data_IF_452956898536
#
_entry.id   IF_452956898536
#
_cell.length_a   1.000
_cell.length_b   1.000
_cell.length_c   1.000
_cell.angle_alpha   90.00
_cell.angle_beta   90.00
_cell.angle_gamma   90.00
#
_symmetry.space_group_name_H-M   'P 1'
#
loop_
_entity.id
_entity.type
_entity.pdbx_description
1 polymer ?
#
# COMPACT_ATOMS: atom_id res chain seq x y z
N UNK A 1 -8.47 95.99 -15.12
CA UNK A 1 -9.94 96.40 -14.38
C UNK A 1 -9.94 95.60 -13.13
N UNK A 2 -9.43 95.88 -12.33
CA UNK A 2 -10.37 96.58 -10.90
C UNK A 2 -11.80 96.00 -10.46
N UNK A 3 -12.01 95.57 -9.59
CA UNK A 3 -11.88 96.37 -7.72
C UNK A 3 -12.67 94.91 -7.34
N UNK A 4 -12.25 94.95 -6.30
CA UNK A 4 -12.20 95.52 -4.85
C UNK A 4 -12.27 94.33 -3.50
N UNK A 5 -11.46 94.57 -2.67
CA UNK A 5 -11.95 93.72 -1.11
C UNK A 5 -13.11 94.15 -0.65
N UNK A 6 -13.30 93.13 0.30
CA UNK A 6 -13.43 93.70 1.72
C UNK A 6 -13.93 92.33 2.07
N UNK A 7 -13.50 92.23 3.84
CA UNK A 7 -14.08 90.73 4.35
C UNK A 7 -15.36 90.99 5.11
N UNK A 8 -15.51 89.90 5.72
CA UNK A 8 -16.53 89.70 7.29
C UNK A 8 -16.00 88.90 7.92
N UNK A 9 -15.73 88.78 9.12
CA UNK A 9 -15.65 88.31 10.13
C UNK A 9 -16.94 87.68 11.12
N UNK A 10 -17.02 86.03 11.43
CA UNK A 10 -17.79 85.90 12.05
C UNK A 10 -17.36 84.41 12.67
N UNK A 11 -17.15 84.16 14.00
CA UNK A 11 -17.08 83.64 15.04
C UNK A 11 -17.05 82.19 14.94
N UNK A 12 -15.82 81.75 15.63
CA UNK A 12 -15.63 80.32 15.75
C UNK A 12 -16.53 79.37 17.25
N UNK A 13 -16.94 78.68 16.52
CA UNK A 13 -17.95 77.52 17.54
C UNK A 13 -16.61 76.44 17.59
N UNK A 14 -15.93 76.27 18.80
CA UNK A 14 -15.49 74.95 19.44
C UNK A 14 -16.31 73.91 19.22
N UNK A 15 -16.78 72.65 18.55
CA UNK A 15 -17.15 71.32 18.50
C UNK A 15 -15.93 70.57 18.73
N UNK A 16 -16.22 70.25 20.03
CA UNK A 16 -14.98 68.89 20.34
C UNK A 16 -14.82 68.09 19.30
N UNK A 17 -13.67 67.54 19.52
CA UNK A 17 -12.92 66.27 18.45
C UNK A 17 -12.88 65.15 19.06
N UNK A 18 -14.29 64.26 18.86
CA UNK A 18 -14.57 62.81 19.50
C UNK A 18 -13.65 62.47 18.55
N UNK A 19 -12.72 61.34 19.00
CA UNK A 19 -11.83 60.49 18.36
C UNK A 19 -11.96 58.65 18.75
N UNK A 20 -13.15 58.94 17.53
CA UNK A 20 -13.59 57.50 17.51
C UNK A 20 -12.62 56.37 17.38
N UNK A 21 -11.60 55.61 18.31
CA UNK A 21 -10.95 54.61 17.92
C UNK A 21 -11.82 53.59 17.40
N UNK A 22 -12.18 52.98 16.55
CA UNK A 22 -12.11 51.33 15.56
C UNK A 22 -11.13 50.58 16.49
N UNK A 23 -11.31 50.42 17.45
CA UNK A 23 -10.15 49.06 17.79
C UNK A 23 -10.82 47.70 16.86
N UNK A 24 -9.81 47.82 15.86
CA UNK A 24 -10.27 46.61 14.90
C UNK A 24 -9.93 45.19 15.65
N UNK A 25 -11.13 44.35 16.67
CA UNK A 25 -9.97 43.15 16.67
C UNK A 25 -10.47 42.47 15.71
N UNK A 26 -8.94 42.00 14.88
CA UNK A 26 -9.01 40.92 13.97
C UNK A 26 -8.78 39.85 14.48
N UNK A 27 -10.65 38.99 15.20
CA UNK A 27 -10.41 37.64 15.37
C UNK A 27 -9.61 36.72 14.40
N UNK A 28 -8.33 36.42 14.58
CA UNK A 28 -7.37 35.79 14.16
C UNK A 28 -8.05 34.32 14.70
N UNK A 29 -9.01 33.74 13.82
CA UNK A 29 -9.69 32.26 13.87
C UNK A 29 -8.96 31.57 12.77
N UNK A 30 -7.69 31.07 13.97
CA UNK A 30 -7.12 29.79 13.56
C UNK A 30 -7.78 28.71 13.11
N UNK A 31 -8.34 28.21 11.70
CA UNK A 31 -8.36 27.11 11.35
C UNK A 31 -7.27 26.45 11.38
N UNK A 32 -7.48 25.76 12.84
CA UNK A 32 -6.75 24.23 12.89
C UNK A 32 -7.01 23.46 11.74
N UNK A 33 -6.77 23.69 10.66
CA UNK A 33 -6.87 22.33 9.89
C UNK A 33 -6.55 21.03 10.37
N UNK A 34 -7.20 20.04 11.62
CA UNK A 34 -7.43 18.82 11.76
C UNK A 34 -6.45 18.58 10.33
N UNK A 35 -5.33 17.88 10.31
CA UNK A 35 -4.73 17.00 9.62
C UNK A 35 -5.42 15.64 10.09
N UNK A 36 -6.28 14.48 9.19
CA UNK A 36 -6.23 13.89 9.68
C UNK A 36 -5.28 12.66 10.13
N UNK A 37 -5.30 12.16 11.67
CA UNK A 37 -4.22 11.39 11.73
C UNK A 37 -4.44 10.17 10.95
N UNK A 38 -3.12 9.60 10.69
CA UNK A 38 -2.88 8.25 10.08
C UNK A 38 -3.50 6.93 10.79
N UNK A 39 -4.65 6.49 10.34
CA UNK A 39 -5.10 5.04 10.93
C UNK A 39 -4.48 4.10 10.40
N UNK A 40 -4.15 3.39 11.31
CA UNK A 40 -2.92 1.98 11.00
C UNK A 40 -4.47 0.89 10.72
N UNK A 41 -4.98 1.02 10.95
CA UNK A 41 -6.33 0.13 10.34
C UNK A 41 -5.94 -1.43 10.96
N UNK A 42 -5.77 -1.56 12.32
CA UNK A 42 -5.68 -2.72 12.62
C UNK A 42 -6.71 -3.71 12.99
N UNK A 43 -6.37 -5.02 12.73
CA UNK A 43 -7.42 -6.02 13.06
C UNK A 43 -7.96 -5.94 14.48
N UNK A 44 -8.99 -5.84 15.02
CA UNK A 44 -9.21 -6.19 16.48
C UNK A 44 -9.28 -7.36 16.99
N UNK A 45 -9.28 -8.15 16.11
CA UNK A 45 -9.24 -9.94 16.68
C UNK A 45 -8.03 -10.49 15.68
N UNK A 46 -7.39 -11.61 16.03
CA UNK A 46 -6.39 -12.07 15.57
C UNK A 46 -6.39 -13.27 15.08
N UNK A 47 -6.77 -13.46 13.69
CA UNK A 47 -6.50 -15.04 13.10
C UNK A 47 -5.71 -15.44 11.78
N UNK A 48 -5.54 -16.33 11.55
CA UNK A 48 -4.58 -16.67 9.96
C UNK A 48 -5.51 -17.27 9.21
N UNK A 49 -4.82 -17.16 7.81
CA UNK A 49 -5.00 -17.65 6.84
C UNK A 49 -4.18 -18.69 6.15
N UNK A 50 -4.47 -20.25 6.40
CA UNK A 50 -3.11 -20.66 5.67
C UNK A 50 -1.95 -20.79 6.58
N UNK A 51 -1.96 -20.50 8.14
CA UNK A 51 -1.01 -20.35 8.74
C UNK A 51 -0.47 -18.77 8.49
N UNK A 52 -0.85 -17.87 7.91
CA UNK A 52 -0.37 -16.25 7.60
C UNK A 52 -1.34 -15.63 8.60
N UNK A 53 -0.87 -15.12 9.61
CA UNK A 53 -1.36 -14.08 10.33
C UNK A 53 -2.05 -13.04 10.02
N UNK A 54 -3.22 -12.59 10.23
CA UNK A 54 -4.01 -11.27 9.86
C UNK A 54 -3.57 -10.50 10.95
N UNK A 55 -2.82 -9.38 10.06
CA UNK A 55 -2.80 -7.82 11.00
C UNK A 55 -3.43 -6.75 11.13
N UNK A 56 -4.66 -6.70 9.70
CA UNK A 56 -4.96 -5.47 9.17
C UNK A 56 -6.46 -5.92 9.44
N UNK A 57 -7.65 -4.93 9.33
CA UNK A 57 -8.88 -5.03 8.88
C UNK A 57 -9.33 -5.23 7.27
N UNK A 58 -8.69 -4.83 6.61
CA UNK A 58 -8.48 -5.76 5.32
C UNK A 58 -6.99 -5.85 4.94
N UNK A 59 -7.28 -7.34 3.91
CA UNK A 59 -6.81 -8.48 3.84
C UNK A 59 -6.79 -8.80 2.40
N UNK A 60 -5.46 -9.60 1.49
CA UNK A 60 -5.92 -10.34 0.68
C UNK A 60 -5.54 -11.78 1.03
N UNK A 61 -6.03 -12.92 0.03
CA UNK A 61 -6.08 -14.18 -0.04
C UNK A 61 -6.01 -14.72 -1.60
N UNK A 62 -5.09 -15.38 -2.04
CA UNK A 62 -4.95 -16.33 -2.80
C UNK A 62 -4.86 -17.93 -3.29
N UNK A 63 -5.89 -18.80 -3.88
CA UNK A 63 -6.18 -19.92 -3.72
C UNK A 63 -5.81 -20.28 -4.96
N UNK A 64 -5.84 -21.68 -5.76
CA UNK A 64 -5.95 -22.19 -6.81
C UNK A 64 -7.76 -22.30 -6.93
N UNK A 65 -8.62 -23.04 -7.81
CA UNK A 65 -9.69 -23.60 -7.80
C UNK A 65 -9.94 -24.20 -7.34
N UNK A 66 -10.76 -24.42 -6.34
CA UNK A 66 -11.58 -25.67 -5.50
C UNK A 66 -10.37 -25.88 -4.64
N UNK A 67 -9.48 -25.72 -4.03
CA UNK A 67 -8.43 -25.25 -3.11
C UNK A 67 -9.20 -25.07 -2.05
N UNK A 68 -8.82 -25.71 -0.57
CA UNK A 68 -9.36 -25.21 1.05
C UNK A 68 -8.54 -24.42 1.25
N UNK A 69 -9.40 -22.92 1.86
CA UNK A 69 -8.84 -21.86 2.53
C UNK A 69 -9.20 -22.21 3.82
N UNK A 70 -8.00 -22.55 5.07
CA UNK A 70 -8.34 -22.79 6.15
C UNK A 70 -8.39 -21.27 7.34
N UNK A 71 -9.28 -20.91 7.81
CA UNK A 71 -9.03 -19.77 8.63
C UNK A 71 -9.33 -20.44 9.84
N UNK A 72 -8.01 -19.83 10.91
CA UNK A 72 -8.10 -20.61 12.34
C UNK A 72 -7.92 -19.00 13.14
N UNK A 73 -8.75 -19.08 14.24
CA UNK A 73 -8.71 -18.02 15.31
C UNK A 73 -8.41 -18.43 16.76
N UNK A 74 -7.86 -17.52 17.16
CA UNK A 74 -7.63 -17.90 18.50
C UNK A 74 -8.24 -19.17 19.33
N UNK A 75 -7.47 -20.02 20.16
CA UNK A 75 -8.20 -20.59 20.99
C UNK A 75 -8.80 -19.95 22.35
N UNK A 76 -10.05 -19.32 22.82
CA UNK A 76 -10.81 -18.71 23.45
C UNK A 76 -11.82 -18.98 23.62
N UNK A 77 -12.44 -18.48 24.20
CA UNK A 77 -14.00 -18.45 24.50
C UNK A 77 -14.79 -17.92 23.73
N UNK A 78 -13.93 -17.41 22.56
CA UNK A 78 -14.82 -16.57 21.40
C UNK A 78 -14.70 -17.36 20.01
N UNK A 79 -13.73 -18.50 20.06
CA UNK A 79 -13.44 -19.40 19.27
C UNK A 79 -14.53 -19.64 18.21
N UNK A 80 -15.62 -19.84 18.55
CA UNK A 80 -17.04 -20.27 18.19
C UNK A 80 -18.01 -19.38 17.73
N UNK A 81 -17.34 -18.05 17.70
CA UNK A 81 -18.49 -16.81 17.49
C UNK A 81 -17.78 -15.90 15.72
N UNK A 82 -17.21 -16.58 15.31
CA UNK A 82 -16.82 -16.21 14.32
C UNK A 82 -17.61 -16.86 12.99
N UNK A 83 -18.03 -16.09 12.19
CA UNK A 83 -18.49 -16.38 11.05
C UNK A 83 -17.93 -15.69 9.56
N UNK A 84 -18.08 -16.35 8.49
CA UNK A 84 -17.34 -15.58 6.97
C UNK A 84 -18.38 -15.83 6.41
N UNK A 85 -18.93 -14.49 5.95
CA UNK A 85 -19.96 -14.13 5.24
C UNK A 85 -19.37 -13.95 3.56
N UNK A 86 -20.47 -14.01 2.60
CA UNK A 86 -19.82 -13.21 1.30
C UNK A 86 -19.71 -14.75 0.48
N UNK A 87 -19.85 -16.27 1.33
CA UNK A 87 -19.74 -17.26 0.65
C UNK A 87 -21.23 -17.91 0.60
N UNK A 88 -21.45 -18.65 -0.74
CA UNK A 88 -23.29 -18.83 -1.07
C UNK A 88 -23.77 -19.23 -0.16
N UNK A 89 -23.21 -19.95 1.12
CA UNK A 89 -23.66 -19.83 2.55
C UNK A 89 -22.81 -19.39 3.34
N UNK A 90 -23.34 -18.62 4.41
CA UNK A 90 -22.09 -18.32 5.75
C UNK A 90 -22.05 -19.53 6.57
N UNK A 91 -20.50 -19.50 6.65
CA UNK A 91 -19.91 -20.24 7.37
C UNK A 91 -19.72 -19.82 8.59
N UNK A 92 -20.16 -20.88 9.75
CA UNK A 92 -19.60 -20.66 11.11
C UNK A 92 -18.18 -21.50 11.36
N UNK A 93 -17.52 -20.92 12.95
CA UNK A 93 -16.23 -20.99 13.21
C UNK A 93 -16.76 -22.34 13.99
N UNK A 94 -16.05 -23.61 13.74
CA UNK A 94 -16.26 -24.97 15.25
C UNK A 94 -15.16 -25.17 15.37
N UNK A 95 -14.93 -24.94 16.98
CA UNK A 95 -13.45 -24.79 17.87
C UNK A 95 -12.47 -23.85 17.18
N UNK A 96 -13.00 -23.16 16.67
CA UNK A 96 -11.93 -21.85 16.07
C UNK A 96 -11.25 -21.98 14.73
N UNK A 97 -11.97 -22.89 13.39
CA UNK A 97 -11.78 -23.19 12.25
C UNK A 97 -12.72 -22.62 11.72
N UNK A 98 -12.84 -22.40 10.64
CA UNK A 98 -13.53 -22.23 9.29
C UNK A 98 -12.85 -22.71 8.04
N UNK A 99 -13.14 -23.95 7.37
CA UNK A 99 -12.91 -24.34 6.54
C UNK A 99 -13.71 -24.08 5.36
N UNK A 100 -13.26 -23.43 3.77
CA UNK A 100 -13.90 -22.73 2.73
C UNK A 100 -13.36 -23.16 1.61
N UNK A 101 -14.07 -23.68 0.74
CA UNK A 101 -13.56 -24.43 -0.68
C UNK A 101 -13.90 -23.45 -1.39
N UNK A 102 -12.77 -22.95 -1.87
CA UNK A 102 -12.65 -21.79 -2.90
C UNK A 102 -13.69 -22.28 -4.41
N UNK A 103 -14.25 -21.02 -4.77
CA UNK A 103 -15.09 -21.65 -6.34
C UNK A 103 -14.05 -22.10 -7.24
N UNK A 104 -14.64 -23.01 -8.56
CA UNK A 104 -13.95 -23.68 -9.64
C UNK A 104 -13.36 -22.61 -10.67
N UNK A 105 -14.29 -21.54 -10.48
CA UNK A 105 -13.93 -20.46 -12.01
C UNK A 105 -13.04 -19.51 -10.84
N UNK A 106 -11.89 -18.92 -12.09
CA UNK A 106 -10.79 -17.95 -11.51
C UNK A 106 -11.37 -16.70 -11.48
N UNK A 107 -11.27 -15.74 -10.33
CA UNK A 107 -11.95 -14.39 -10.29
C UNK A 107 -11.56 -13.87 -9.31
N UNK A 108 -12.15 -12.24 -8.60
CA UNK A 108 -12.48 -12.07 -7.45
C UNK A 108 -13.84 -12.22 -6.58
N UNK A 109 -13.73 -12.95 -5.36
CA UNK A 109 -14.73 -13.30 -4.64
C UNK A 109 -14.57 -12.49 -3.25
N UNK A 110 -14.90 -11.24 -2.94
CA UNK A 110 -15.28 -10.54 -1.70
C UNK A 110 -15.81 -11.14 -0.46
N UNK A 111 -15.56 -11.31 0.75
CA UNK A 111 -15.68 -11.95 1.70
C UNK A 111 -15.40 -11.40 2.85
N UNK A 112 -16.07 -11.28 4.12
CA UNK A 112 -16.05 -10.88 5.48
C UNK A 112 -15.44 -11.51 6.63
N UNK A 113 -14.69 -12.02 7.46
CA UNK A 113 -14.51 -12.49 8.60
C UNK A 113 -15.28 -11.69 9.74
N UNK A 114 -16.16 -12.32 10.11
CA UNK A 114 -17.05 -11.28 11.56
C UNK A 114 -17.11 -11.76 12.32
N UNK A 115 -16.64 -11.13 13.76
CA UNK A 115 -16.85 -11.62 14.97
C UNK A 115 -18.29 -11.45 15.56
N UNK A 116 -19.29 -12.66 15.45
CA UNK A 116 -20.49 -12.22 15.79
C UNK A 116 -20.80 -11.64 17.04
N UNK A 117 -20.50 -11.88 18.37
CA UNK A 117 -20.04 -10.81 19.83
C UNK A 117 -19.65 -9.45 19.57
N UNK A 118 -18.77 -9.01 19.04
CA UNK A 118 -18.24 -7.89 18.79
C UNK A 118 -18.75 -7.33 17.84
N UNK A 119 -19.58 -7.71 16.77
CA UNK A 119 -19.84 -7.11 15.39
C UNK A 119 -18.17 -6.31 14.41
N UNK A 120 -17.53 -6.96 15.03
CA UNK A 120 -16.01 -6.40 14.45
C UNK A 120 -16.20 -7.70 13.23
N UNK A 121 -15.25 -6.70 12.16
CA UNK A 121 -14.80 -7.57 10.83
C UNK A 121 -13.84 -7.06 10.15
N UNK A 122 -13.27 -8.24 9.32
CA UNK A 122 -12.44 -7.74 8.15
C UNK A 122 -12.33 -8.46 7.16
N UNK A 123 -12.42 -7.43 6.16
CA UNK A 123 -12.60 -7.43 4.82
C UNK A 123 -11.19 -8.82 4.43
N UNK A 124 -11.52 -9.75 4.00
CA UNK A 124 -11.14 -10.56 3.04
C UNK A 124 -11.14 -11.00 1.53
N UNK A 125 -10.54 -10.53 0.86
CA UNK A 125 -10.25 -10.29 -0.72
C UNK A 125 -9.80 -11.75 -1.33
N UNK A 126 -10.43 -12.69 -1.56
CA UNK A 126 -10.36 -13.82 -2.07
C UNK A 126 -9.62 -13.89 -3.64
N UNK A 127 -9.05 -13.76 -4.01
CA UNK A 127 -8.44 -14.08 -5.38
C UNK A 127 -8.30 -16.09 -5.76
N UNK A 128 -9.20 -16.48 -6.36
CA UNK A 128 -9.15 -17.42 -7.22
C UNK A 128 -8.19 -17.21 -8.95
N UNK A 129 -7.14 -17.94 -8.79
CA UNK A 129 -6.51 -17.88 -9.30
C UNK A 129 -6.39 -18.74 -11.36
N UNK A 130 -5.85 -17.61 -11.74
CA UNK A 130 -5.70 -18.57 -12.68
C UNK A 130 -4.62 -19.33 -13.02
N UNK A 131 -4.71 -20.70 -13.13
CA UNK A 131 -3.39 -21.79 -13.02
C UNK A 131 -2.56 -21.69 -13.97
N UNK A 132 -1.41 -21.69 -13.38
CA UNK A 132 -0.10 -21.53 -14.54
C UNK A 132 -0.03 -22.57 -15.18
N UNK A 133 -1.03 -23.50 -15.42
CA UNK A 133 -0.81 -24.41 -16.53
C UNK A 133 -1.70 -24.20 -17.54
N UNK A 134 -2.37 -22.70 -17.69
CA UNK A 134 -2.94 -22.48 -18.37
C UNK A 134 -2.00 -21.43 -19.68
N UNK A 135 -0.53 -21.29 -19.05
CA UNK A 135 0.17 -20.55 -20.08
C UNK A 135 0.49 -21.28 -20.69
N UNK A 136 0.53 -21.03 -22.47
CA UNK A 136 0.98 -21.79 -23.44
C UNK A 136 2.15 -20.99 -24.01
N UNK A 137 3.29 -21.77 -24.53
CA UNK A 137 3.86 -20.88 -25.28
C UNK A 137 4.33 -19.63 -24.73
N UNK A 138 4.56 -19.22 -23.27
CA UNK A 138 4.71 -17.65 -22.66
C UNK A 138 3.68 -17.04 -22.50
N UNK A 139 2.85 -17.32 -23.10
CA UNK A 139 1.36 -16.77 -23.05
C UNK A 139 0.50 -17.07 -22.55
N UNK A 140 -0.74 -16.05 -21.53
CA UNK A 140 -1.77 -16.06 -21.40
C UNK A 140 -2.71 -15.32 -21.79
N UNK A 141 -3.58 -16.05 -22.03
CA UNK A 141 -4.10 -15.09 -23.67
C UNK A 141 -3.23 -13.96 -24.39
N UNK A 142 -4.25 -13.29 -24.52
CA UNK A 142 -2.60 -12.26 -25.18
C UNK A 142 -1.93 -11.42 -24.24
N UNK A 143 -1.82 -11.76 -22.81
CA UNK A 143 -0.62 -10.93 -22.41
C UNK A 143 0.26 -12.09 -22.19
N UNK A 144 1.88 -11.62 -22.55
CA UNK A 144 3.00 -12.16 -21.87
C UNK A 144 3.75 -12.47 -21.20
N UNK A 145 3.78 -13.47 -20.49
CA UNK A 145 4.23 -13.95 -19.21
C UNK A 145 5.85 -13.93 -19.48
N UNK A 146 6.11 -15.00 -20.11
CA UNK A 146 7.69 -15.60 -20.44
C UNK A 146 7.36 -16.69 -19.48
N UNK A 147 8.80 -17.15 -19.21
CA UNK A 147 9.12 -18.32 -18.82
C UNK A 147 9.82 -17.97 -17.41
N UNK A 148 9.20 -18.84 -16.40
CA UNK A 148 10.14 -19.12 -15.17
C UNK A 148 11.47 -19.58 -15.14
N UNK A 149 12.42 -19.01 -14.71
CA UNK A 149 13.72 -19.77 -14.51
C UNK A 149 13.57 -20.76 -13.85
N UNK A 150 14.64 -22.27 -14.29
CA UNK A 150 14.75 -22.66 -12.55
C UNK A 150 14.95 -22.10 -11.05
N UNK A 151 14.13 -22.56 -10.16
CA UNK A 151 14.74 -22.44 -9.12
C UNK A 151 15.80 -21.77 -8.50
N UNK A 152 16.44 -20.36 -7.99
CA UNK A 152 17.97 -20.46 -7.54
C UNK A 152 18.16 -20.96 -6.64
N UNK A 153 18.92 -21.61 -6.91
CA UNK A 153 19.66 -22.86 -5.89
C UNK A 153 18.36 -23.27 -5.05
N UNK A 154 17.38 -24.10 -6.04
CA UNK A 154 16.67 -24.86 -5.44
C UNK A 154 15.41 -24.24 -4.53
N UNK A 155 15.57 -22.90 -4.19
CA UNK A 155 14.71 -22.44 -3.16
C UNK A 155 13.57 -22.03 -3.22
N UNK A 156 12.76 -22.43 -2.49
CA UNK A 156 10.91 -22.38 -2.68
C UNK A 156 10.48 -20.97 -2.86
N UNK A 157 11.60 -20.36 -2.24
CA UNK A 157 11.04 -18.75 -2.75
C UNK A 157 11.18 -18.14 -3.87
N UNK A 158 11.72 -19.29 -4.63
CA UNK A 158 12.23 -18.55 -6.40
C UNK A 158 11.30 -19.87 -7.17
N UNK A 159 9.70 -20.72 -6.64
CA UNK A 159 9.71 -21.33 -7.50
C UNK A 159 8.25 -20.40 -8.27
N UNK A 160 8.29 -21.00 -9.59
CA UNK A 160 7.31 -20.43 -10.65
C UNK A 160 6.07 -20.58 -9.31
N UNK A 161 5.14 -19.24 -9.95
CA UNK A 161 3.87 -19.21 -8.69
C UNK A 161 2.96 -20.23 -9.36
N UNK A 162 2.20 -20.39 -8.45
CA UNK A 162 0.68 -21.51 -9.03
C UNK A 162 -0.25 -21.08 -10.00
N UNK A 163 -0.39 -19.90 -9.93
CA UNK A 163 -1.38 -19.13 -10.98
C UNK A 163 -0.86 -17.72 -10.56
N UNK A 164 -1.88 -16.73 -11.74
CA UNK A 164 -2.12 -15.62 -11.55
C UNK A 164 -3.45 -14.73 -11.17
N UNK A 165 -3.58 -13.77 -10.11
CA UNK A 165 -5.15 -13.21 -10.40
C UNK A 165 -5.01 -12.38 -11.63
N UNK A 166 -6.26 -12.58 -12.31
CA UNK A 166 -6.76 -12.12 -13.00
C UNK A 166 -7.39 -10.56 -12.99
N UNK A 167 -6.79 -9.53 -13.77
CA UNK A 167 -6.96 -8.17 -13.51
C UNK A 167 -7.65 -7.64 -14.68
N UNK A 168 -8.64 -7.19 -14.17
CA UNK A 168 -9.59 -6.56 -15.33
C UNK A 168 -9.49 -4.88 -15.16
N UNK A 169 -9.74 -4.04 -15.70
CA UNK A 169 -9.94 -2.55 -16.00
C UNK A 169 -10.56 -1.96 -14.25
N UNK A 170 -11.94 -2.62 -14.15
CA UNK A 170 -12.78 -2.64 -13.12
C UNK A 170 -12.27 -3.07 -11.70
N UNK A 171 -11.32 -3.63 -11.88
CA UNK A 171 -11.11 -4.37 -10.56
C UNK A 171 -9.46 -4.01 -9.80
N UNK A 172 -8.94 -2.98 -10.31
CA UNK A 172 -7.62 -1.99 -10.43
C UNK A 172 -7.79 -1.94 -8.96
N UNK A 173 -8.85 -0.79 -9.00
CA UNK A 173 -8.98 0.23 -7.55
C UNK A 173 -9.32 -1.00 -6.54
N UNK A 174 -9.86 -2.20 -6.58
CA UNK A 174 -9.84 -2.85 -5.15
C UNK A 174 -8.77 -2.87 -4.03
N UNK A 175 -9.41 -2.67 -3.17
CA UNK A 175 -8.18 -2.09 -1.94
C UNK A 175 -7.94 -3.59 -1.44
N UNK A 176 -7.29 -4.23 -1.74
CA UNK A 176 -6.41 -5.27 -1.21
C UNK A 176 -5.87 -5.16 0.08
N UNK A 177 -5.49 -4.23 0.58
CA UNK A 177 -5.26 -3.81 2.41
C UNK A 177 -5.17 -2.23 2.86
N UNK A 178 -5.33 -1.85 3.55
CA UNK A 178 -5.80 -0.69 4.06
C UNK A 178 -5.71 0.64 3.30
N UNK A 179 -4.18 0.32 2.99
CA UNK A 179 -3.79 1.48 2.31
C UNK A 179 -3.19 1.53 0.55
N UNK A 180 -3.78 0.17 0.23
CA UNK A 180 -3.02 -0.11 -1.16
C UNK A 180 -4.16 -1.40 -2.12
N UNK A 181 -3.86 -0.62 -3.40
CA UNK A 181 -5.28 -1.06 -4.63
C UNK A 181 -4.43 -2.28 -5.21
N UNK A 182 -5.03 -3.32 -6.05
CA UNK A 182 -4.42 -4.32 -6.57
C UNK A 182 -3.78 -3.93 -7.71
N UNK A 183 -3.84 -2.39 -8.60
CA UNK A 183 -3.65 -1.86 -10.10
C UNK A 183 -2.14 -1.36 -9.48
N UNK A 184 -1.74 -0.92 -8.38
CA UNK A 184 -0.30 -0.21 -7.52
C UNK A 184 0.93 -1.69 -7.79
N UNK A 185 0.38 -2.76 -7.87
CA UNK A 185 1.27 -3.85 -7.97
C UNK A 185 1.72 -4.50 -9.72
N UNK A 186 0.94 -4.21 -10.26
CA UNK A 186 0.57 -4.48 -11.61
C UNK A 186 1.95 -4.34 -12.79
N UNK A 187 2.16 -5.22 -13.12
CA UNK A 187 3.55 -5.12 -14.57
C UNK A 187 3.48 -4.09 -15.36
N UNK A 188 4.29 -3.01 -15.42
CA UNK A 188 4.25 -1.92 -16.39
C UNK A 188 4.76 -2.24 -17.89
N UNK A 189 4.76 -3.48 -18.20
CA UNK A 189 4.38 -3.87 -19.68
C UNK A 189 3.36 -3.53 -20.26
N UNK A 190 3.36 -3.08 -21.93
CA UNK A 190 2.22 -2.22 -22.41
C UNK A 190 1.48 -3.82 -22.90
N UNK A 191 0.36 -3.69 -22.75
CA UNK A 191 -0.73 -4.68 -22.59
C UNK A 191 -2.14 -4.45 -22.85
N UNK A 192 -2.96 -4.71 -23.30
CA UNK A 192 -4.27 -5.11 -22.96
C UNK A 192 -4.84 -5.19 -22.01
N UNK A 193 -6.37 -5.31 -21.26
CA UNK A 193 -7.03 -5.99 -20.49
C UNK A 193 -6.97 -7.54 -21.01
N UNK A 194 -7.24 -8.72 -20.22
CA UNK A 194 -7.07 -8.67 -19.26
C UNK A 194 -5.68 -8.70 -19.05
N UNK A 195 -5.35 -8.02 -17.43
CA UNK A 195 -3.87 -8.52 -16.73
C UNK A 195 -3.55 -9.58 -16.05
N UNK A 196 -2.42 -10.20 -16.05
CA UNK A 196 -2.03 -11.19 -15.32
C UNK A 196 -1.08 -10.88 -13.96
N UNK A 197 -1.35 -10.85 -12.54
CA UNK A 197 -0.34 -10.24 -10.96
C UNK A 197 -0.38 -11.56 -10.47
N UNK A 198 0.91 -11.29 -9.94
CA UNK A 198 1.55 -12.04 -8.68
C UNK A 198 1.66 -10.99 -7.86
N UNK A 199 1.30 -11.53 -6.59
CA UNK A 199 1.52 -10.68 -5.37
C UNK A 199 1.24 -11.59 -4.21
N UNK A 200 2.35 -11.48 -3.36
CA UNK A 200 2.62 -12.33 -2.15
C UNK A 200 1.79 -11.04 -1.02
N UNK A 201 0.85 -11.62 0.10
CA UNK A 201 0.39 -11.13 1.05
C UNK A 201 1.17 -10.64 1.90
N UNK A 202 2.18 -11.43 2.09
CA UNK A 202 3.43 -10.61 3.38
C UNK A 202 3.95 -9.67 2.54
N UNK A 203 4.22 -9.35 1.15
CA UNK A 203 5.18 -7.73 1.10
C UNK A 203 4.17 -6.71 1.03
N UNK A 204 2.37 -6.64 0.75
CA UNK A 204 2.15 -5.84 1.32
C UNK A 204 1.43 -5.46 2.54
N UNK A 205 1.41 -6.70 3.47
CA UNK A 205 1.73 -6.45 5.27
C UNK A 205 2.97 -6.24 5.73
N UNK A 206 4.07 -5.96 4.76
CA UNK A 206 5.30 -5.40 5.34
C UNK A 206 5.21 -4.15 4.96
N UNK A 207 4.83 -3.62 3.62
CA UNK A 207 4.66 -2.12 3.42
C UNK A 207 3.40 -1.30 4.55
N UNK A 208 2.17 -2.31 4.82
CA UNK A 208 1.40 -1.60 5.45
C UNK A 208 2.30 -1.32 6.77
N UNK A 209 3.23 -1.80 7.72
CA UNK A 209 3.85 -1.92 8.40
C UNK A 209 5.31 -0.94 8.45
N UNK A 210 5.78 -1.02 7.58
CA UNK A 210 6.41 -0.09 7.21
C UNK A 210 5.58 1.44 6.72
N UNK A 211 4.58 1.64 6.11
CA UNK A 211 3.94 2.51 6.10
C UNK A 211 3.50 3.50 7.24
N UNK A 212 3.17 2.59 8.70
CA UNK A 212 2.88 2.91 9.88
C UNK A 212 4.34 4.09 10.92
N UNK A 213 5.18 2.96 10.55
CA UNK A 213 6.34 3.12 11.01
C UNK A 213 6.99 4.64 10.30
N UNK A 214 6.69 4.67 9.08
CA UNK A 214 6.58 6.67 8.21
C UNK A 214 6.37 7.13 8.97
N UNK A 215 4.93 7.30 9.09
CA UNK A 215 3.96 8.06 9.93
C UNK A 215 4.26 8.71 11.04
N UNK A 216 4.69 6.88 12.14
CA UNK A 216 5.41 7.23 13.59
C UNK A 216 6.53 8.70 13.14
N UNK A 217 7.15 8.76 12.31
CA UNK A 217 8.33 9.53 12.07
C UNK A 217 8.24 11.38 11.82
N UNK A 218 6.37 11.55 11.68
CA UNK A 218 6.06 12.45 11.13
C UNK A 218 6.07 13.06 9.71
N UNK A 219 6.17 11.74 9.03
CA UNK A 219 6.32 12.22 7.69
C UNK A 219 4.78 11.56 7.52
N UNK A 220 3.65 12.51 6.68
CA UNK A 220 2.58 11.99 6.52
C UNK A 220 2.55 11.42 5.41
N UNK A 221 1.83 10.49 4.71
CA UNK A 221 1.71 9.63 3.53
C UNK A 221 0.55 8.83 3.87
N UNK A 222 -0.50 8.47 2.72
CA UNK A 222 -1.20 7.53 3.21
C UNK A 222 -0.88 6.82 2.03
N UNK A 223 -0.29 6.32 1.43
CA UNK A 223 0.74 5.58 0.70
C UNK A 223 1.91 5.47 0.07
N UNK A 224 2.75 4.34 0.01
CA UNK A 224 3.62 4.81 -1.20
C UNK A 224 3.65 4.29 -2.59
N UNK A 225 4.31 5.50 -3.67
CA UNK A 225 4.10 5.39 -4.62
C UNK A 225 4.88 3.89 -5.29
N UNK A 226 4.96 3.05 -5.49
CA UNK A 226 4.63 1.58 -5.99
C UNK A 226 5.77 2.04 -7.54
N UNK A 227 6.53 2.10 -7.64
CA UNK A 227 7.27 2.25 -8.90
C UNK A 227 7.38 0.87 -9.99
N UNK A 228 7.44 -0.20 -8.65
CA UNK A 228 7.60 -1.46 -9.86
C UNK A 228 7.41 -2.30 -8.80
N UNK A 229 6.32 -3.04 -9.00
CA UNK A 229 5.30 -3.81 -8.16
C UNK A 229 5.71 -5.32 -8.98
N UNK A 230 4.94 -6.46 -9.25
CA UNK A 230 5.14 -7.90 -10.10
C UNK A 230 5.57 -6.90 -11.66
N UNK A 231 6.62 -8.37 -12.10
CA UNK A 231 7.47 -7.94 -13.54
C UNK A 231 7.16 -9.71 -13.97
N UNK A 232 6.53 -9.56 -15.40
CA UNK A 232 6.49 -10.92 -15.72
C UNK A 232 8.01 -10.93 -15.94
N UNK A 233 8.20 -12.18 -16.43
CA UNK A 233 9.86 -13.34 -16.67
C UNK A 233 9.73 -12.41 -17.72
N UNK A 234 9.02 -12.73 -19.13
CA UNK A 234 9.12 -11.66 -20.32
C UNK A 234 9.99 -9.84 -19.99
N UNK A 235 8.83 -9.28 -19.24
CA UNK A 235 9.28 -7.79 -19.20
C UNK A 235 10.75 -7.28 -18.41
N UNK A 236 10.40 -8.43 -17.15
CA UNK A 236 12.07 -8.47 -16.48
C UNK A 236 13.37 -8.71 -17.05
N UNK A 237 13.07 -9.55 -18.65
CA UNK A 237 13.94 -9.71 -19.27
C UNK A 237 13.96 -8.68 -20.16
N UNK A 238 13.27 -8.14 -20.83
CA UNK A 238 13.21 -6.77 -21.78
C UNK A 238 13.78 -5.34 -21.03
N UNK A 239 13.57 -5.24 -19.70
CA UNK A 239 14.27 -4.67 -19.14
C UNK A 239 16.03 -4.69 -18.83
N UNK A 240 16.54 -5.90 -19.22
CA UNK A 240 17.69 -5.69 -18.40
C UNK A 240 18.04 -6.72 -17.36
N UNK A 241 17.07 -6.65 -16.74
CA UNK A 241 16.80 -7.55 -15.06
C UNK A 241 17.44 -8.49 -14.75
N UNK A 242 18.13 -8.79 -13.70
CA UNK A 242 18.61 -10.26 -13.41
C UNK A 242 17.72 -11.16 -13.57
N UNK A 243 17.84 -12.39 -13.59
CA UNK A 243 17.12 -13.46 -13.59
C UNK A 243 16.43 -14.12 -12.64
N UNK A 244 17.11 -13.38 -11.52
CA UNK A 244 16.69 -14.02 -10.04
C UNK A 244 16.03 -13.05 -9.61
N UNK A 245 15.16 -12.22 -9.93
CA UNK A 245 14.16 -10.82 -9.09
C UNK A 245 13.58 -11.18 -8.83
N UNK A 246 13.30 -10.42 -7.35
CA UNK A 246 12.09 -11.19 -6.79
C UNK A 246 10.74 -10.63 -7.30
N UNK A 247 10.66 -9.68 -8.24
CA UNK A 247 9.63 -8.61 -8.78
C UNK A 247 8.76 -9.76 -9.34
N UNK A 248 9.49 -10.73 -10.05
CA UNK A 248 9.11 -12.23 -10.88
C UNK A 248 7.85 -13.04 -9.80
N UNK A 249 8.33 -12.78 -8.61
CA UNK A 249 7.44 -13.89 -7.56
C UNK A 249 6.78 -13.13 -6.86
N UNK A 250 6.23 -12.07 -7.23
CA UNK A 250 5.09 -10.86 -6.42
C UNK A 250 5.39 -10.60 -5.05
N UNK A 251 6.85 -10.72 -4.73
CA UNK A 251 7.31 -10.54 -3.36
C UNK A 251 8.39 -9.34 -3.32
N UNK A 252 8.40 -8.31 -3.92
CA UNK A 252 9.16 -7.42 -4.11
C UNK A 252 8.29 -6.47 -4.62
N UNK A 253 8.84 -5.09 -4.12
CA UNK A 253 8.15 -3.43 -4.78
C UNK A 253 9.49 -2.39 -4.67
N UNK A 254 10.03 -1.67 -5.71
CA UNK A 254 10.77 -0.66 -5.61
C UNK A 254 9.26 0.73 -5.43
N UNK A 255 9.70 1.13 -4.26
CA UNK A 255 8.83 2.31 -3.58
C UNK A 255 9.89 3.62 -3.70
N UNK A 256 8.91 4.73 -3.46
CA UNK A 256 9.72 5.93 -3.07
C UNK A 256 8.20 6.79 -2.82
N UNK A 257 8.35 8.17 -1.81
CA UNK A 257 7.42 8.99 -1.67
C UNK A 257 7.27 9.90 -2.12
N UNK A 258 5.83 10.22 -2.35
CA UNK A 258 5.99 11.71 -3.49
C UNK A 258 4.51 12.03 -2.94
N UNK A 259 4.10 13.36 -2.17
CA UNK A 259 2.68 13.67 -1.53
C UNK A 259 3.11 14.96 -2.11
N UNK A 260 4.10 15.53 -1.69
CA UNK A 260 4.19 17.52 -2.30
C UNK A 260 5.94 17.89 -2.23
N UNK A 261 5.73 18.58 -3.31
CA UNK A 261 4.79 18.28 -4.24
C UNK A 261 4.80 16.64 -4.85
N UNK A 262 3.71 16.60 -5.57
CA UNK A 262 3.38 15.23 -6.43
C UNK A 262 3.96 15.70 -7.80
N UNK A 263 5.40 15.16 -8.00
CA UNK A 263 5.93 15.42 -9.33
C UNK A 263 7.05 14.26 -9.67
N UNK A 264 6.81 12.94 -9.26
CA UNK A 264 7.14 11.86 -9.75
C UNK A 264 8.75 11.45 -9.09
N UNK A 265 9.14 12.04 -8.12
CA UNK A 265 10.28 12.10 -7.61
C UNK A 265 10.50 12.38 -5.49
N UNK A 266 11.06 11.45 -5.28
CA UNK A 266 10.98 10.99 -3.96
C UNK A 266 11.28 12.41 -3.13
N UNK A 267 10.17 12.97 -2.29
CA UNK A 267 9.97 13.86 -1.55
C UNK A 267 11.72 13.95 -0.36
N UNK A 268 11.74 15.27 -0.06
CA UNK A 268 12.54 15.30 1.48
C UNK A 268 11.88 14.73 2.20
N UNK A 269 12.24 13.42 2.79
CA UNK A 269 11.62 12.98 3.55
C UNK A 269 12.86 12.62 5.09
N UNK A 270 14.16 13.36 4.89
CA UNK A 270 14.77 13.13 5.79
C UNK A 270 14.95 14.51 6.60
N UNK A 271 14.31 15.92 6.03
CA UNK A 271 14.26 16.85 6.36
C UNK A 271 15.28 17.98 6.15
N UNK A 272 16.12 17.65 5.35
CA UNK A 272 17.49 18.23 4.98
C UNK A 272 17.30 19.24 3.75
N UNK A 273 15.77 19.64 3.45
CA UNK A 273 15.62 21.04 2.42
C UNK A 273 16.36 20.59 1.41
N UNK A 274 16.20 18.76 0.70
CA UNK A 274 17.01 18.55 -0.20
C UNK A 274 15.91 16.84 -0.70
N UNK A 275 15.93 16.76 -1.78
CA UNK A 275 15.34 15.68 -2.41
C UNK A 275 16.27 14.90 -3.33
N UNK A 276 17.26 14.25 -2.69
CA UNK A 276 18.10 13.27 -3.40
C UNK A 276 18.54 11.88 -2.78
N UNK A 277 19.13 11.40 -2.88
CA UNK A 277 19.62 9.96 -2.15
C UNK A 277 19.36 9.52 -0.77
N UNK A 278 19.87 11.10 -0.04
CA UNK A 278 19.77 10.45 1.39
C UNK A 278 18.45 10.51 1.92
N UNK A 279 17.70 10.97 1.32
CA UNK A 279 15.90 10.37 1.35
C UNK A 279 15.91 8.90 1.40
N UNK A 280 16.59 8.32 0.17
CA UNK A 280 16.56 6.98 0.23
C UNK A 280 17.03 6.37 1.22
N UNK A 281 18.26 6.54 1.42
CA UNK A 281 19.04 6.26 2.75
C UNK A 281 18.36 6.10 3.83
N UNK A 282 17.50 7.15 4.15
CA UNK A 282 16.62 7.68 5.69
C UNK A 282 15.82 6.58 5.57
N UNK A 283 15.04 6.17 4.59
CA UNK A 283 13.72 5.36 4.78
C UNK A 283 14.84 3.55 4.43
N UNK A 284 15.66 3.88 3.75
CA UNK A 284 16.68 2.26 4.03
C UNK A 284 16.82 1.70 5.18
N UNK A 285 17.40 2.80 5.92
CA UNK A 285 17.69 2.70 7.43
C UNK A 285 16.61 2.29 8.59
N UNK A 286 15.39 3.27 8.46
CA UNK A 286 14.47 2.90 8.92
C UNK A 286 13.58 1.56 8.52
N UNK A 287 13.54 1.16 7.31
CA UNK A 287 13.25 -0.36 6.77
C UNK A 287 14.29 -1.42 7.23
N UNK A 288 15.12 -1.52 7.71
CA UNK A 288 16.05 -2.19 7.94
C UNK A 288 15.54 -2.71 9.53
N UNK A 289 15.22 -1.81 10.32
CA UNK A 289 14.74 -2.46 11.74
C UNK A 289 13.36 -2.91 11.57
N UNK A 290 12.42 -2.67 10.38
CA UNK A 290 11.01 -3.21 11.03
C UNK A 290 10.90 -4.63 11.43
N UNK A 291 11.35 -5.22 10.73
CA UNK A 291 10.71 -6.86 11.43
C UNK A 291 11.03 -6.89 12.82
N UNK A 292 11.96 -6.64 13.46
CA UNK A 292 13.07 -6.30 14.84
C UNK A 292 11.89 -5.56 15.58
N UNK A 293 11.22 -4.37 14.82
CA UNK A 293 9.93 -3.13 15.82
C UNK A 293 8.76 -4.24 16.27
N UNK A 294 8.30 -4.88 14.81
CA UNK A 294 6.97 -5.33 14.65
C UNK A 294 6.94 -6.87 15.10
N UNK A 295 8.12 -7.35 15.61
CA UNK A 295 8.86 -8.60 15.71
C UNK A 295 7.69 -9.74 14.52
N UNK A 296 8.09 -9.51 13.74
CA UNK A 296 7.68 -10.25 12.03
C UNK A 296 9.17 -10.68 11.50
N UNK A 297 9.37 -12.05 12.37
CA UNK A 297 10.51 -12.65 11.44
C UNK A 297 10.22 -13.38 10.20
N UNK A 298 8.88 -13.77 10.11
CA UNK A 298 8.46 -13.84 8.73
C UNK A 298 8.35 -13.07 7.56
N UNK A 299 8.63 -11.51 7.66
CA UNK A 299 8.69 -10.81 6.99
C UNK A 299 10.14 -10.59 6.27
N UNK A 300 11.34 -10.92 6.97
CA UNK A 300 12.81 -11.22 6.63
C UNK A 300 12.93 -11.03 5.33
N UNK A 301 13.64 -10.32 4.57
CA UNK A 301 13.62 -10.00 3.05
C UNK A 301 14.93 -9.05 2.99
N UNK A 302 14.97 -8.76 1.53
CA UNK A 302 15.89 -7.93 0.84
C UNK A 302 15.87 -6.35 1.06
N UNK A 303 16.62 -5.55 1.40
CA UNK A 303 16.38 -4.28 0.97
C UNK A 303 17.51 -3.38 0.06
N UNK A 304 17.70 -2.87 -0.81
CA UNK A 304 18.27 -1.99 -1.95
C UNK A 304 17.88 -0.38 -1.32
N UNK A 305 19.03 0.65 -1.61
CA UNK A 305 19.14 1.52 -1.83
C UNK A 305 19.57 1.96 -3.05
N UNK A 306 18.94 3.32 -4.29
CA UNK A 306 19.16 3.38 -5.15
C UNK A 306 19.02 4.83 -5.47
N UNK A 307 20.45 5.38 -6.40
CA UNK A 307 20.38 6.96 -6.29
C UNK A 307 19.65 7.43 -8.08
N UNK A 308 19.10 8.07 -8.21
CA UNK A 308 18.94 8.80 -9.45
C UNK A 308 19.57 8.63 -11.18
N UNK A 309 18.69 8.29 -11.20
CA UNK A 309 19.37 8.31 -13.24
C UNK A 309 18.52 9.19 -13.74
N UNK A 310 18.68 8.88 -15.17
CA UNK A 310 18.39 9.34 -16.47
C UNK A 310 16.79 8.94 -16.23
N UNK A 311 15.84 8.12 -16.00
CA UNK A 311 15.12 6.67 -15.81
C UNK A 311 14.10 7.43 -14.41
N UNK A 312 14.35 7.54 -13.34
CA UNK A 312 14.10 7.58 -12.17
C UNK A 312 14.72 8.34 -11.18
N UNK A 313 14.19 9.29 -10.14
CA UNK A 313 14.24 9.07 -8.48
C UNK A 313 15.45 8.40 -7.92
N UNK A 314 15.53 9.30 -6.91
CA UNK A 314 16.09 7.89 -5.70
C UNK A 314 15.03 6.86 -5.42
N UNK A 315 15.13 5.83 -5.27
CA UNK A 315 14.09 4.71 -3.94
C UNK A 315 14.46 4.42 -3.59
N UNK A 316 14.26 2.93 -2.99
CA UNK A 316 13.83 1.93 -2.02
C UNK A 316 13.14 0.92 -2.78
N UNK A 317 14.37 -0.46 -2.39
CA UNK A 317 13.94 -1.89 -3.17
C UNK A 317 13.36 -2.53 -1.38
N UNK A 318 12.05 -2.97 -1.54
CA UNK A 318 12.14 -3.95 -0.69
C UNK A 318 11.39 -4.93 -0.81
N UNK A 319 11.70 -6.22 -0.36
CA UNK A 319 11.06 -7.87 -0.48
C UNK A 319 11.12 -8.69 0.83
N UNK A 320 10.12 -10.19 0.20
CA UNK A 320 9.98 -11.09 1.54
C UNK A 320 10.67 -12.17 1.32
N UNK A 321 12.00 -12.35 0.69
CA UNK A 321 12.35 -13.68 0.41
C UNK A 321 12.80 -14.72 1.46
N UNK A 322 12.56 -13.98 2.75
CA UNK A 322 12.87 -14.82 3.64
C UNK A 322 14.21 -15.18 3.95
N UNK A 323 15.10 -14.49 3.48
CA UNK A 323 16.56 -13.83 4.21
C UNK A 323 16.84 -12.82 4.08
N UNK A 324 18.10 -12.10 5.09
CA UNK A 324 18.36 -10.78 4.75
C UNK A 324 19.47 -10.75 3.58
N UNK A 325 19.15 -10.01 2.43
CA UNK A 325 20.24 -9.03 1.83
C UNK A 325 19.86 -7.61 1.98
N UNK A 326 21.08 -7.02 1.54
CA UNK A 326 21.29 -5.69 1.64
C UNK A 326 22.40 -5.31 0.09
N UNK A 327 21.94 -4.06 -0.19
CA UNK A 327 22.89 -3.41 -1.07
C UNK A 327 22.47 -1.76 -1.55
N UNK A 328 23.43 -1.39 -2.17
CA UNK A 328 23.10 -0.06 -2.38
C UNK A 328 23.99 0.43 -3.96
N UNK A 329 23.11 0.96 -4.70
CA UNK A 329 23.44 1.22 -5.89
C UNK A 329 23.10 2.56 -6.33
#
# INVERSE_FOLDING_TARGET
>A
MKFVNTPFYAHAKKFGCVKLCFLLVALLVSVDTFAEEFAEHRSEFSFSLNERVVSFDSTFQMVLPEEELVIKFAADKDANNYELLGATIPLKSQAGIIRYLSPAKPGYYPLEVKNSSTGKSVQLHLFVLVPITQVKKGMLNAYRIGDYPPPHKGLEAYKAPRGYIEVYRENESIQISPHFTLGQFLCKQQSDYPKYLVLRPRLVEKLELFLADVNQQGIRTDSFVIMSGYRTPYYNRSIGNVSSSRHMYGGAADIYIDVNPVNVYMDDVNGDGKNNFQDAVFLYDLADGLTRRHHRADLVGGLGKYQSNASHGPFIHIDVRGSKARWSN
#
